data_IF_179484636164
#
_entry.id   IF_179484636164
#
_cell.length_a   1.000
_cell.length_b   1.000
_cell.length_c   1.000
_cell.angle_alpha   90.00
_cell.angle_beta   90.00
_cell.angle_gamma   90.00
#
_symmetry.space_group_name_H-M   'P 1'
#
loop_
_entity.id
_entity.type
_entity.pdbx_description
1 polymer ?
#
# COMPACT_ATOMS: atom_id res chain seq x y z
N UNK A 1 1.37 -14.45 -11.91
CA UNK A 1 1.49 -13.22 -10.90
C UNK A 1 2.44 -12.23 -10.99
N UNK A 2 3.64 -13.17 -11.84
CA UNK A 2 5.03 -12.29 -11.42
C UNK A 2 5.60 -10.90 -12.04
N UNK A 3 4.02 -10.66 -12.90
CA UNK A 3 4.06 -9.41 -13.15
C UNK A 3 3.19 -8.41 -12.54
N UNK A 4 2.55 -8.83 -11.44
CA UNK A 4 1.50 -7.85 -10.83
C UNK A 4 2.37 -6.76 -9.86
N UNK A 5 1.60 -5.68 -10.18
CA UNK A 5 2.44 -4.27 -9.91
C UNK A 5 0.68 -3.64 -9.10
N UNK A 6 1.36 -3.14 -7.93
CA UNK A 6 0.15 -2.51 -7.25
C UNK A 6 0.41 -0.76 -6.91
N UNK A 7 -0.64 -0.16 -7.39
CA UNK A 7 0.09 1.55 -7.42
C UNK A 7 -1.10 1.99 -6.51
N UNK A 8 -0.67 2.46 -5.20
CA UNK A 8 -1.15 3.75 -4.44
C UNK A 8 -0.79 5.06 -4.09
N UNK A 9 -1.83 5.60 -3.41
CA UNK A 9 -0.97 7.39 -2.72
C UNK A 9 -1.26 7.07 -1.34
N UNK A 10 -0.31 7.90 -0.45
CA UNK A 10 -0.33 8.14 0.76
C UNK A 10 -0.54 9.58 0.86
N UNK A 11 -1.41 10.58 1.62
CA UNK A 11 -1.00 11.91 1.84
C UNK A 11 -0.10 11.60 3.06
N UNK A 12 0.11 12.67 3.62
CA UNK A 12 1.44 12.90 4.42
C UNK A 12 1.10 14.66 4.51
N UNK A 13 -0.14 14.90 5.86
CA UNK A 13 -0.39 16.35 6.30
C UNK A 13 1.14 16.97 7.07
N UNK A 14 1.43 18.13 6.20
CA UNK A 14 2.55 18.67 6.73
C UNK A 14 2.43 20.16 8.36
N UNK A 15 3.10 19.57 9.59
CA UNK A 15 2.42 20.52 9.92
C UNK A 15 2.75 22.10 9.77
N UNK A 16 2.07 22.68 10.72
CA UNK A 16 2.05 24.30 9.76
C UNK A 16 1.91 25.03 8.96
N UNK A 17 2.81 25.91 8.48
CA UNK A 17 2.68 26.67 7.86
C UNK A 17 3.70 26.51 6.02
N UNK A 18 3.99 24.72 6.30
CA UNK A 18 4.91 24.29 5.37
C UNK A 18 3.94 23.94 4.12
N UNK A 19 4.39 24.70 3.19
CA UNK A 19 3.49 24.63 1.80
C UNK A 19 4.21 23.79 0.86
N UNK A 20 3.70 22.43 0.29
CA UNK A 20 4.42 21.70 -0.50
C UNK A 20 4.04 22.16 -2.10
N UNK A 21 4.41 22.68 -2.79
CA UNK A 21 4.29 22.90 -4.49
C UNK A 21 2.46 22.95 -4.75
N UNK A 22 2.24 23.74 -3.57
CA UNK A 22 0.51 23.97 -4.01
C UNK A 22 -0.45 23.70 -3.14
N UNK A 23 -0.49 24.72 -1.68
CA UNK A 23 -1.35 23.80 -0.81
C UNK A 23 -3.13 22.94 -1.25
N UNK A 24 -3.56 22.20 -0.83
CA UNK A 24 -4.39 21.58 -0.73
C UNK A 24 -5.69 22.07 -0.58
N UNK A 25 -6.58 22.46 -0.49
CA UNK A 25 -7.60 22.88 0.37
C UNK A 25 -8.31 22.18 1.71
N UNK A 26 -8.83 22.01 2.70
CA UNK A 26 -9.10 20.80 3.33
C UNK A 26 -10.77 21.46 3.07
N UNK A 27 -11.53 19.82 2.44
CA UNK A 27 -12.80 19.81 1.92
C UNK A 27 -14.07 20.62 2.74
N UNK A 28 -13.40 20.83 4.00
CA UNK A 28 -14.85 21.06 5.05
C UNK A 28 -14.51 22.00 5.82
N UNK A 29 -12.95 22.68 5.95
CA UNK A 29 -12.57 24.20 6.35
C UNK A 29 -12.35 25.59 5.25
N UNK A 30 -12.45 25.06 4.37
CA UNK A 30 -11.70 25.64 3.55
C UNK A 30 -10.27 26.63 3.51
N UNK A 31 -9.36 26.13 4.60
CA UNK A 31 -8.02 26.34 5.16
C UNK A 31 -7.49 25.33 4.57
N UNK A 32 -6.32 26.54 3.65
CA UNK A 32 -5.17 26.08 3.27
C UNK A 32 -4.20 24.67 4.38
N UNK A 33 -4.12 23.42 3.91
CA UNK A 33 -3.14 22.70 4.70
C UNK A 33 -2.70 22.50 3.54
N UNK A 34 -1.03 22.37 4.23
CA UNK A 34 -0.09 21.74 2.99
C UNK A 34 0.05 20.48 3.51
N UNK A 35 0.69 19.58 2.19
CA UNK A 35 0.26 18.16 2.26
C UNK A 35 1.46 17.56 0.96
N UNK A 36 1.63 16.77 1.70
CA UNK A 36 2.60 15.80 0.38
C UNK A 36 1.74 14.64 -0.07
N UNK A 37 1.37 14.73 -1.00
CA UNK A 37 1.59 12.74 -1.59
C UNK A 37 2.49 12.08 -2.01
N UNK A 38 2.20 11.10 -1.86
CA UNK A 38 3.47 10.08 -2.18
C UNK A 38 2.45 8.94 -2.68
N UNK A 39 3.07 8.57 -3.77
CA UNK A 39 2.74 7.63 -5.32
C UNK A 39 3.92 6.53 -4.90
N UNK A 40 3.09 5.42 -5.06
CA UNK A 40 4.35 4.02 -5.13
C UNK A 40 3.84 3.59 -5.27
N UNK A 41 4.14 2.61 -6.65
CA UNK A 41 4.09 1.14 -6.84
C UNK A 41 4.75 0.45 -6.30
N UNK A 42 4.48 -0.94 -5.97
CA UNK A 42 5.22 -2.26 -5.55
C UNK A 42 4.78 -3.06 -6.16
N UNK A 43 5.68 -4.42 -6.59
CA UNK A 43 5.55 -5.60 -7.14
C UNK A 43 4.95 -6.58 -6.25
N UNK A 44 3.67 -6.64 -6.65
CA UNK A 44 3.30 -7.86 -5.36
C UNK A 44 4.04 -9.06 -4.97
N UNK A 45 3.48 -9.20 -3.39
CA UNK A 45 4.01 -10.92 -2.86
C UNK A 45 5.30 -10.01 -2.26
N UNK A 46 6.12 -8.83 -2.70
CA UNK A 46 7.76 -8.40 -2.48
C UNK A 46 7.49 -7.06 -1.47
N UNK A 47 6.13 -6.60 -1.62
CA UNK A 47 6.06 -5.11 -1.21
C UNK A 47 6.98 -4.13 -1.22
N UNK A 48 7.91 -4.12 -2.00
CA UNK A 48 9.45 -3.82 -2.84
C UNK A 48 8.89 -2.46 -3.68
N UNK A 49 8.98 -0.98 -3.10
CA UNK A 49 8.92 0.05 -3.99
C UNK A 49 9.58 -0.14 -5.71
N UNK A 50 9.01 0.01 -6.46
CA UNK A 50 9.63 -0.22 -7.71
C UNK A 50 9.88 1.29 -8.59
N UNK A 51 8.64 2.31 -8.13
CA UNK A 51 8.83 3.54 -8.50
C UNK A 51 7.57 4.65 -7.27
N UNK A 52 8.70 5.82 -7.30
CA UNK A 52 8.50 6.47 -5.53
C UNK A 52 8.20 7.40 -6.11
N UNK A 53 7.03 8.77 -6.25
CA UNK A 53 6.31 9.84 -6.70
C UNK A 53 5.78 10.90 -6.16
N UNK A 54 6.21 12.21 -5.63
CA UNK A 54 5.59 13.54 -5.24
C UNK A 54 4.78 14.02 -5.79
N UNK A 55 3.93 14.36 -4.97
CA UNK A 55 2.41 15.61 -5.64
C UNK A 55 2.80 16.37 -4.64
N UNK A 56 1.73 17.64 -5.11
CA UNK A 56 0.45 17.54 -4.01
C UNK A 56 -0.72 16.92 -3.46
N UNK A 57 -0.57 17.46 -1.76
CA UNK A 57 -1.95 16.16 -1.87
C UNK A 57 -2.92 16.93 -2.36
N UNK A 58 -3.34 17.86 -3.69
CA UNK A 58 -4.37 18.32 -4.02
C UNK A 58 -4.46 17.91 -5.23
N UNK A 59 -3.37 17.29 -5.61
CA UNK A 59 -3.23 16.35 -7.26
C UNK A 59 -4.40 14.95 -6.94
N UNK A 60 -5.06 14.82 -8.59
CA UNK A 60 -5.34 13.94 -8.56
C UNK A 60 -4.87 12.94 -8.91
N UNK A 61 -4.55 11.36 -8.33
CA UNK A 61 -3.95 10.40 -8.72
C UNK A 61 -3.95 9.77 -10.05
N UNK A 62 -5.19 9.96 -10.79
CA UNK A 62 -4.76 9.88 -11.75
C UNK A 62 -3.88 10.09 -13.01
N UNK A 63 -3.39 11.37 -12.83
CA UNK A 63 -2.61 12.34 -13.02
C UNK A 63 -1.05 11.37 -13.36
N UNK A 64 -0.94 10.63 -12.28
CA UNK A 64 0.36 9.48 -11.83
C UNK A 64 0.34 8.18 -12.65
N UNK A 65 -0.77 7.73 -13.12
CA UNK A 65 -1.01 6.85 -14.04
C UNK A 65 -0.20 7.02 -15.29
N UNK A 66 0.65 6.85 -15.91
CA UNK A 66 1.60 6.84 -16.89
C UNK A 66 1.79 5.20 -17.81
N UNK A 67 0.64 4.83 -18.61
CA UNK A 67 0.54 4.35 -19.50
C UNK A 67 1.92 3.45 -19.67
N UNK A 68 2.80 4.56 -20.51
CA UNK A 68 4.48 4.18 -20.85
C UNK A 68 5.33 3.23 -20.37
N UNK A 69 4.91 3.89 -18.54
CA UNK A 69 5.39 2.81 -17.98
C UNK A 69 5.84 1.16 -17.56
N UNK A 70 4.36 0.76 -18.59
CA UNK A 70 4.00 -0.66 -18.50
C UNK A 70 4.32 -1.21 -19.52
N UNK A 71 5.05 -2.53 -19.83
CA UNK A 71 4.78 -3.32 -20.64
C UNK A 71 3.80 -4.14 -21.18
N UNK A 72 3.37 -4.70 -22.48
CA UNK A 72 2.33 -5.75 -22.25
C UNK A 72 3.01 -7.38 -21.69
N UNK A 73 1.53 -7.56 -20.91
CA UNK A 73 1.50 -8.95 -20.03
C UNK A 73 1.74 -7.89 -18.56
N UNK A 74 2.19 -6.91 -18.27
CA UNK A 74 1.86 -6.23 -16.49
C UNK A 74 0.43 -6.26 -16.50
N UNK A 75 0.08 -6.69 -15.02
CA UNK A 75 -1.15 -6.44 -14.54
C UNK A 75 -0.97 -5.28 -13.26
N UNK A 76 -1.78 -4.68 -13.74
CA UNK A 76 -2.28 -3.06 -12.21
C UNK A 76 -3.15 -3.60 -11.16
N UNK A 77 -2.59 -3.64 -10.44
CA UNK A 77 -4.20 -3.33 -9.13
C UNK A 77 -3.87 -1.88 -8.56
N UNK A 78 -4.88 -0.99 -9.22
CA UNK A 78 -5.29 0.12 -8.93
C UNK A 78 -6.75 0.52 -7.45
N UNK A 79 -6.14 1.59 -7.08
CA UNK A 79 -7.64 2.22 -6.20
C UNK A 79 -8.28 2.90 -7.30
N UNK A 80 -9.83 3.10 -7.29
CA UNK A 80 -10.43 4.01 -8.07
C UNK A 80 -10.44 4.96 -8.14
N UNK A 81 -9.90 5.75 -7.80
CA UNK A 81 -9.10 7.34 -7.38
C UNK A 81 -7.97 7.29 -8.81
N UNK A 82 -7.34 6.53 -9.46
CA UNK A 82 -6.85 6.25 -10.59
C UNK A 82 -7.34 6.26 -12.01
N UNK A 83 -9.06 5.72 -11.92
CA UNK A 83 -9.54 5.83 -12.95
C UNK A 83 -9.84 6.82 -14.05
N UNK A 84 -9.24 6.85 -15.42
CA UNK A 84 -9.26 7.57 -16.22
C UNK A 84 -9.28 6.83 -17.36
N UNK A 85 -10.46 6.96 -18.66
CA UNK A 85 -10.92 6.22 -19.53
C UNK A 85 -9.59 6.16 -20.52
N UNK A 86 -9.34 7.24 -20.90
CA UNK A 86 -8.03 7.51 -21.86
C UNK A 86 -6.80 6.64 -21.95
N UNK A 87 -6.54 6.81 -20.21
CA UNK A 87 -5.31 6.02 -19.85
C UNK A 87 -5.59 4.44 -19.81
N UNK A 88 -6.77 4.32 -19.61
CA UNK A 88 -6.98 2.80 -19.41
C UNK A 88 -7.45 2.17 -20.82
N UNK A 89 -8.03 3.07 -21.87
CA UNK A 89 -7.74 2.77 -23.57
C UNK A 89 -6.45 2.34 -23.84
N UNK A 90 -5.11 3.16 -23.45
CA UNK A 90 -3.90 3.03 -23.82
C UNK A 90 -3.08 2.14 -23.09
N UNK A 91 -3.42 1.63 -21.92
CA UNK A 91 -2.93 0.66 -21.03
C UNK A 91 -3.29 -0.56 -22.19
N UNK A 92 -4.33 -1.23 -22.62
CA UNK A 92 -5.38 -1.77 -23.11
C UNK A 92 -4.96 -2.34 -24.44
N UNK A 93 -4.92 -0.86 -25.12
CA UNK A 93 -4.03 -0.66 -26.55
C UNK A 93 -2.65 -1.02 -26.59
N UNK A 94 -1.68 -1.15 -25.17
CA UNK A 94 0.05 -1.37 -24.96
C UNK A 94 -0.42 -3.21 -24.19
N UNK A 95 -1.65 -3.57 -23.91
CA UNK A 95 -1.33 -4.85 -23.81
C UNK A 95 -1.56 -5.71 -22.41
N UNK A 96 -1.71 -4.16 -21.55
CA UNK A 96 -1.68 -4.05 -19.77
C UNK A 96 -3.21 -4.12 -19.74
N UNK A 97 -2.88 -4.96 -18.79
CA UNK A 97 -4.15 -5.28 -17.81
C UNK A 97 -4.18 -4.64 -16.90
N UNK A 98 -5.69 -3.70 -16.07
CA UNK A 98 -5.99 -3.13 -15.47
C UNK A 98 -6.68 -4.02 -14.48
N UNK A 99 -6.98 -4.24 -13.01
CA UNK A 99 -8.02 -4.35 -12.07
C UNK A 99 -7.85 -3.11 -11.19
N UNK A 100 -9.00 -2.57 -11.07
CA UNK A 100 -9.38 -1.48 -10.11
C UNK A 100 -10.99 -1.52 -9.61
N UNK A 101 -11.16 -1.32 -8.23
CA UNK A 101 -12.60 -0.84 -8.02
C UNK A 101 -13.46 0.33 -9.03
N UNK A 102 -14.48 -0.03 -9.01
CA UNK A 102 -16.00 0.45 -9.82
C UNK A 102 -16.42 1.86 -8.75
N UNK A 103 -16.25 2.85 -9.49
CA UNK A 103 -17.10 3.96 -9.18
C UNK A 103 -18.59 4.43 -9.08
N UNK A 104 -19.32 4.50 -8.21
CA UNK A 104 -20.97 4.09 -8.29
C UNK A 104 -21.62 4.96 -9.60
N UNK A 105 -21.07 6.38 -9.63
CA UNK A 105 -21.39 6.85 -10.99
C UNK A 105 -20.94 6.90 -11.84
N UNK A 106 -20.22 5.85 -12.67
CA UNK A 106 -19.98 5.63 -13.92
C UNK A 106 -21.30 5.20 -14.69
N UNK A 107 -21.10 6.20 -15.64
CA UNK A 107 -22.15 5.72 -16.95
C UNK A 107 -21.51 4.89 -18.22
N UNK A 108 -22.31 3.88 -18.52
CA UNK A 108 -22.11 2.80 -19.47
C UNK A 108 -23.22 1.87 -19.98
N UNK A 109 -22.77 1.32 -21.38
CA UNK A 109 -23.65 0.57 -22.10
C UNK A 109 -23.44 -0.74 -21.69
N UNK A 110 -24.36 -1.88 -21.42
CA UNK A 110 -24.21 -3.07 -21.34
C UNK A 110 -24.10 -3.82 -22.62
N UNK A 111 -23.34 -4.41 -22.81
CA UNK A 111 -22.96 -5.50 -24.04
C UNK A 111 -23.57 -6.48 -23.70
N UNK A 112 -23.54 -7.25 -22.58
CA UNK A 112 -23.72 -8.78 -22.10
C UNK A 112 -23.62 -8.40 -20.61
N UNK A 113 -24.43 -9.32 -19.92
CA UNK A 113 -25.03 -9.40 -18.74
C UNK A 113 -25.68 -11.10 -18.87
N UNK A 114 -24.53 -11.43 -17.57
CA UNK A 114 -24.64 -13.23 -17.27
C UNK A 114 -24.00 -13.11 -15.75
N UNK A 115 -24.71 -14.46 -15.00
CA UNK A 115 -24.30 -14.81 -14.05
C UNK A 115 -23.42 -16.26 -13.91
N UNK A 116 -22.51 -15.46 -12.82
CA UNK A 116 -21.59 -17.25 -12.84
C UNK A 116 -21.57 -17.39 -11.40
N UNK A 117 -21.22 -18.62 -11.00
CA UNK A 117 -21.55 -19.27 -9.72
C UNK A 117 -19.48 -19.64 -9.73
N UNK A 118 -19.25 -19.35 -8.78
CA UNK A 118 -17.69 -20.32 -8.47
C UNK A 118 -17.70 -21.93 -8.23
N UNK A 119 -16.93 -22.25 -8.71
CA UNK A 119 -17.24 -23.76 -8.73
C UNK A 119 -16.87 -24.19 -7.51
N UNK A 120 -17.15 -23.39 -6.18
CA UNK A 120 -17.23 -24.12 -4.99
C UNK A 120 -18.72 -24.06 -4.45
N UNK A 121 -19.67 -23.23 -5.29
CA UNK A 121 -21.13 -22.84 -5.15
C UNK A 121 -21.18 -21.88 -4.02
N UNK A 122 -20.11 -21.44 -3.81
CA UNK A 122 -20.64 -20.38 -2.41
C UNK A 122 -19.99 -19.00 -2.84
N UNK A 123 -20.00 -18.60 -3.91
CA UNK A 123 -19.97 -17.34 -4.30
C UNK A 123 -20.85 -17.07 -5.66
N UNK A 124 -21.69 -16.01 -5.72
CA UNK A 124 -22.17 -15.64 -7.12
C UNK A 124 -21.57 -14.23 -7.44
N UNK A 125 -21.47 -14.22 -8.81
CA UNK A 125 -20.55 -13.27 -9.33
C UNK A 125 -21.65 -12.91 -10.73
N UNK A 126 -22.20 -11.66 -10.78
CA UNK A 126 -22.97 -11.20 -11.69
C UNK A 126 -21.31 -10.30 -12.59
N UNK A 127 -21.10 -10.81 -13.84
CA UNK A 127 -20.29 -10.54 -14.54
C UNK A 127 -20.99 -9.87 -16.22
N UNK A 128 -20.35 -8.43 -15.99
CA UNK A 128 -21.27 -7.90 -17.23
C UNK A 128 -19.94 -7.17 -18.68
N UNK A 129 -20.24 -7.41 -19.81
CA UNK A 129 -19.20 -6.43 -20.64
C UNK A 129 -19.80 -5.33 -20.78
N UNK A 130 -19.08 -4.26 -20.60
CA UNK A 130 -19.67 -2.93 -20.88
C UNK A 130 -18.96 -2.38 -21.79
N UNK A 131 -19.52 -0.82 -22.37
CA UNK A 131 -18.69 0.18 -23.29
C UNK A 131 -18.99 1.16 -22.50
N UNK A 132 -17.90 1.89 -22.26
CA UNK A 132 -17.67 3.44 -21.69
C UNK A 132 -17.59 4.46 -22.48
N UNK A 133 -18.60 5.75 -22.75
CA UNK A 133 -18.28 6.58 -23.95
C UNK A 133 -17.54 7.83 -22.82
N UNK A 134 -16.72 8.42 -23.67
CA UNK A 134 -16.52 9.80 -23.14
C UNK A 134 -16.82 10.77 -24.07
N UNK A 135 -17.27 11.45 -24.38
CA UNK A 135 -16.94 13.03 -25.70
C UNK A 135 -15.79 13.85 -25.38
N UNK A 136 -14.91 13.91 -26.30
CA UNK A 136 -13.85 14.82 -26.26
C UNK A 136 -14.21 15.59 -26.97
N UNK A 137 -13.98 17.23 -26.17
CA UNK A 137 -14.73 18.65 -26.96
C UNK A 137 -14.20 19.01 -28.49
N UNK A 138 -12.84 18.37 -28.81
CA UNK A 138 -11.84 18.67 -30.28
C UNK A 138 -11.42 17.27 -30.80
N UNK A 139 -12.14 16.05 -30.72
CA UNK A 139 -11.06 14.96 -31.13
C UNK A 139 -12.53 13.68 -31.04
N UNK A 140 -11.43 12.39 -31.93
CA UNK A 140 -12.70 11.64 -31.28
C UNK A 140 -13.17 10.92 -30.16
N UNK A 141 -14.44 10.48 -29.83
CA UNK A 141 -14.30 10.09 -28.79
C UNK A 141 -14.03 8.50 -28.12
N UNK A 142 -13.77 9.19 -27.22
CA UNK A 142 -12.96 7.88 -26.25
C UNK A 142 -14.38 6.43 -25.78
N UNK A 143 -13.92 5.15 -26.57
CA UNK A 143 -14.53 4.76 -26.24
C UNK A 143 -14.06 3.72 -25.59
N UNK A 144 -14.05 2.47 -24.69
CA UNK A 144 -13.65 1.90 -23.55
C UNK A 144 -14.18 0.67 -23.32
N UNK A 145 -13.62 -0.53 -24.14
CA UNK A 145 -14.75 -1.81 -23.46
C UNK A 145 -13.84 -2.44 -22.20
N UNK A 146 -15.08 -2.88 -21.17
CA UNK A 146 -14.30 -3.56 -20.29
C UNK A 146 -15.35 -4.22 -19.57
N UNK A 147 -14.92 -5.12 -18.52
CA UNK A 147 -15.54 -5.88 -18.06
C UNK A 147 -16.04 -5.87 -16.11
N UNK A 148 -17.06 -5.93 -15.80
CA UNK A 148 -17.15 -5.34 -14.50
C UNK A 148 -17.81 -6.55 -14.13
N UNK A 149 -17.03 -6.93 -13.08
CA UNK A 149 -17.37 -8.22 -11.93
C UNK A 149 -17.99 -7.52 -10.70
N UNK A 150 -19.47 -8.05 -10.09
CA UNK A 150 -19.73 -7.67 -8.94
C UNK A 150 -20.23 -8.86 -8.27
N UNK A 151 -19.60 -8.86 -7.19
CA UNK A 151 -19.97 -10.04 -5.83
C UNK A 151 -20.39 -9.54 -4.74
N UNK A 152 -20.82 -10.37 -4.01
CA UNK A 152 -21.14 -10.29 -2.30
C UNK A 152 -19.52 -9.80 -1.20
N UNK A 153 -19.66 -9.13 -0.94
CA UNK A 153 -18.02 -9.48 -0.23
C UNK A 153 -18.53 -9.49 1.39
N UNK A 154 -18.63 -10.68 2.44
CA UNK A 154 -19.27 -11.03 3.23
C UNK A 154 -18.34 -10.75 4.45
N UNK A 155 -18.10 -10.00 4.90
CA UNK A 155 -17.19 -9.87 6.12
C UNK A 155 -17.78 -9.89 7.76
N UNK A 156 -17.78 -10.98 8.57
CA UNK A 156 -18.41 -11.13 9.60
C UNK A 156 -19.84 -11.00 9.53
N UNK A 157 -20.36 -10.02 10.13
CA UNK A 157 -21.93 -9.52 10.06
C UNK A 157 -22.67 -8.18 8.82
N UNK A 158 -21.68 -8.20 8.19
CA UNK A 158 -21.74 -6.77 6.85
C UNK A 158 -21.92 -7.68 5.54
N UNK A 159 -22.58 -7.75 4.81
CA UNK A 159 -22.82 -8.22 3.23
C UNK A 159 -22.26 -6.75 3.02
N UNK A 160 -21.42 -6.77 1.88
CA UNK A 160 -21.26 -5.30 0.94
C UNK A 160 -20.50 -5.66 -0.35
N UNK A 161 -21.65 -4.93 -1.41
CA UNK A 161 -21.65 -5.17 -2.73
C UNK A 161 -20.53 -4.66 -3.73
N UNK A 162 -19.54 -4.99 -4.10
CA UNK A 162 -18.55 -4.92 -4.83
C UNK A 162 -18.11 -5.45 -6.12
N UNK A 163 -17.68 -4.38 -6.44
CA UNK A 163 -17.64 -4.21 -8.23
C UNK A 163 -16.62 -3.98 -8.74
N UNK A 164 -15.58 -5.29 -9.44
CA UNK A 164 -14.66 -4.72 -10.09
C UNK A 164 -14.49 -4.51 -11.65
N UNK A 165 -13.72 -3.35 -11.88
CA UNK A 165 -13.43 -3.07 -13.22
C UNK A 165 -12.29 -3.52 -13.67
N UNK A 166 -12.21 -4.20 -15.18
CA UNK A 166 -10.89 -4.84 -16.16
C UNK A 166 -11.47 -4.40 -17.34
N UNK A 167 -9.96 -4.81 -18.03
CA UNK A 167 -10.13 -4.38 -19.58
C UNK A 167 -9.51 -6.29 -19.88
N UNK A 168 -9.41 -7.05 -18.89
CA UNK A 168 -9.49 -8.54 -19.13
C UNK A 168 -10.70 -9.00 -19.51
N UNK A 169 -10.90 -9.77 -20.45
CA UNK A 169 -12.39 -10.42 -20.94
C UNK A 169 -12.13 -11.59 -20.40
N UNK A 170 -11.29 -12.81 -20.59
CA UNK A 170 -10.66 -13.75 -20.55
C UNK A 170 -10.11 -14.61 -19.52
N UNK A 171 -9.38 -13.90 -18.40
CA UNK A 171 -9.17 -14.28 -17.07
C UNK A 171 -10.56 -14.85 -16.08
N UNK A 172 -10.14 -15.38 -15.18
CA UNK A 172 -11.20 -16.39 -14.69
C UNK A 172 -11.69 -15.12 -13.33
N UNK A 173 -12.88 -15.63 -12.64
CA UNK A 173 -13.37 -14.18 -12.26
C UNK A 173 -12.39 -14.19 -10.61
N UNK A 174 -12.43 -15.23 -10.02
CA UNK A 174 -11.61 -15.60 -8.83
C UNK A 174 -9.92 -14.88 -9.08
N UNK A 175 -9.37 -15.21 -10.47
CA UNK A 175 -8.02 -14.73 -10.41
C UNK A 175 -8.14 -13.32 -10.27
N UNK A 176 -9.26 -12.42 -10.74
CA UNK A 176 -9.53 -10.89 -10.79
C UNK A 176 -9.48 -10.41 -9.47
N UNK A 177 -10.23 -11.13 -8.94
CA UNK A 177 -10.93 -10.80 -7.02
C UNK A 177 -9.46 -11.33 -6.51
N UNK A 178 -8.80 -12.16 -6.65
CA UNK A 178 -7.50 -12.29 -6.11
C UNK A 178 -6.60 -11.11 -6.40
N UNK A 179 -6.48 -10.48 -7.81
CA UNK A 179 -5.51 -9.95 -8.24
C UNK A 179 -6.02 -8.58 -6.89
N UNK A 180 -7.10 -7.73 -7.00
CA UNK A 180 -7.81 -6.84 -6.39
C UNK A 180 -7.41 -6.73 -5.25
N UNK A 181 -7.88 -8.44 -4.19
CA UNK A 181 -7.32 -8.75 -3.10
C UNK A 181 -6.07 -7.94 -2.47
N UNK A 182 -5.13 -8.07 -3.46
CA UNK A 182 -2.98 -8.03 -3.45
C UNK A 182 -3.03 -6.32 -3.27
N UNK A 183 -3.91 -5.48 -3.82
CA UNK A 183 -3.88 -4.19 -3.74
C UNK A 183 -3.82 -3.74 -2.30
N UNK A 184 -4.30 -4.64 -1.12
CA UNK A 184 -4.03 -4.21 -0.14
C UNK A 184 -2.93 -4.15 0.63
N UNK A 185 -1.56 -4.49 0.08
CA UNK A 185 -0.11 -4.88 0.12
C UNK A 185 0.15 -3.20 0.28
N UNK A 186 -0.15 -2.41 -0.45
CA UNK A 186 -0.06 -1.03 -0.26
C UNK A 186 -0.53 -0.06 0.27
N UNK A 187 -1.55 -0.33 0.91
CA UNK A 187 -2.17 0.31 2.27
C UNK A 187 -0.96 -0.47 3.79
N UNK A 188 -0.76 -1.61 4.13
CA UNK A 188 -0.21 -2.26 4.53
C UNK A 188 1.13 -1.50 4.60
N UNK A 189 1.98 -1.54 3.59
CA UNK A 189 2.89 -0.68 3.35
C UNK A 189 2.91 0.44 3.81
N UNK A 190 2.07 1.64 3.43
CA UNK A 190 1.56 2.67 4.16
C UNK A 190 1.60 2.76 5.89
N UNK A 191 0.71 1.64 6.56
CA UNK A 191 0.44 2.04 7.83
C UNK A 191 1.91 1.18 8.37
N UNK A 192 2.64 0.69 8.11
CA UNK A 192 4.04 0.10 8.44
C UNK A 192 5.11 1.82 8.95
N UNK A 193 5.13 2.08 7.34
CA UNK A 193 5.77 3.41 7.08
C UNK A 193 5.38 4.77 8.39
N UNK A 194 3.97 4.54 8.17
CA UNK A 194 3.28 5.76 9.22
C UNK A 194 3.48 5.51 10.94
N UNK A 195 3.43 3.94 11.20
CA UNK A 195 3.59 3.31 12.46
C UNK A 195 5.32 3.24 13.04
N UNK A 196 6.04 3.42 12.14
CA UNK A 196 7.46 3.03 12.62
C UNK A 196 8.24 3.83 12.41
N UNK A 197 7.61 4.93 11.37
CA UNK A 197 8.50 6.20 11.26
C UNK A 197 8.24 7.72 11.37
N UNK A 198 8.75 8.92 12.56
CA UNK A 198 8.32 9.95 12.39
C UNK A 198 8.05 10.81 11.50
N UNK A 199 6.86 10.43 10.40
CA UNK A 199 6.23 11.14 9.11
C UNK A 199 5.61 12.35 9.58
N UNK A 200 5.88 12.75 10.97
CA UNK A 200 4.32 13.53 11.28
C UNK A 200 5.44 15.43 11.59
N UNK A 201 6.49 14.98 11.46
CA UNK A 201 7.71 15.82 11.68
C UNK A 201 8.73 15.85 10.97
N UNK A 202 8.99 16.67 10.45
CA UNK A 202 10.15 17.21 9.48
C UNK A 202 11.26 18.08 9.95
N UNK A 203 12.73 17.72 10.34
CA UNK A 203 13.75 18.11 10.60
C UNK A 203 13.93 19.25 8.96
N UNK A 204 13.56 19.53 8.19
CA UNK A 204 13.23 20.35 7.40
C UNK A 204 12.38 21.31 6.59
N UNK A 205 11.98 22.39 6.67
CA UNK A 205 10.99 23.34 5.76
C UNK A 205 10.86 23.33 4.46
N UNK A 206 12.34 23.14 3.85
CA UNK A 206 12.33 22.97 1.89
C UNK A 206 11.65 21.68 1.67
N UNK A 207 11.08 21.58 0.73
CA UNK A 207 10.26 20.62 -0.23
C UNK A 207 11.56 19.62 -0.62
N UNK A 208 12.61 20.02 -0.56
CA UNK A 208 13.49 18.56 -1.03
C UNK A 208 13.79 18.02 0.71
N UNK A 209 13.87 19.00 1.60
CA UNK A 209 14.57 18.12 2.42
C UNK A 209 12.88 17.12 3.14
N UNK A 210 12.06 17.31 2.88
CA UNK A 210 10.87 16.64 2.96
C UNK A 210 10.66 15.69 2.45
N UNK A 211 11.24 15.14 0.76
CA UNK A 211 11.44 14.15 -0.05
C UNK A 211 12.57 13.35 0.56
N UNK A 212 13.82 14.17 0.78
CA UNK A 212 15.24 13.36 1.15
C UNK A 212 14.28 12.72 2.53
N UNK A 213 13.47 13.03 3.51
CA UNK A 213 13.36 12.16 5.01
C UNK A 213 12.31 10.95 4.36
N UNK A 214 11.48 11.60 3.61
CA UNK A 214 10.67 10.39 2.90
C UNK A 214 11.53 8.58 2.80
N UNK A 215 12.09 9.45 1.52
CA UNK A 215 13.17 8.73 0.88
C UNK A 215 14.04 7.85 2.06
N UNK A 216 14.20 8.33 2.86
CA UNK A 216 15.37 7.42 4.36
C UNK A 216 14.11 6.61 4.47
N UNK A 217 13.25 7.51 4.89
CA UNK A 217 12.14 6.47 5.47
C UNK A 217 12.11 4.65 4.41
N UNK A 218 11.89 5.13 3.51
CA UNK A 218 11.59 3.94 2.89
C UNK A 218 12.50 2.98 2.82
N UNK A 219 14.18 4.29 2.23
CA UNK A 219 14.93 2.77 2.41
C UNK A 219 15.56 2.03 3.88
N UNK A 220 15.29 2.78 4.77
CA UNK A 220 15.31 2.23 6.58
C UNK A 220 14.49 0.99 6.39
N UNK A 221 12.46 0.90 6.15
CA UNK A 221 11.76 0.30 5.79
C UNK A 221 12.13 -0.96 4.85
N UNK A 222 13.36 -0.46 3.60
CA UNK A 222 13.36 -1.71 3.17
C UNK A 222 14.61 -2.88 4.19
N UNK A 223 15.85 -1.75 4.70
CA UNK A 223 16.52 -2.47 5.03
C UNK A 223 15.97 -3.52 6.35
N UNK A 224 15.04 -2.68 7.22
CA UNK A 224 13.92 -3.66 7.98
C UNK A 224 13.58 -5.14 7.54
N UNK A 225 13.09 -4.31 6.27
CA UNK A 225 12.24 -5.75 5.64
C UNK A 225 13.50 -7.34 5.07
N UNK A 226 14.30 -6.32 4.62
CA UNK A 226 15.70 -7.80 4.50
C UNK A 226 15.93 -8.36 6.27
N UNK A 227 16.61 -7.27 6.84
CA UNK A 227 16.76 -7.56 8.10
C UNK A 227 15.69 -9.17 8.59
N UNK A 228 14.43 -8.49 8.63
CA UNK A 228 13.36 -9.44 9.22
C UNK A 228 13.56 -10.92 8.55
N UNK A 229 13.82 -10.90 7.36
CA UNK A 229 13.58 -12.05 6.22
C UNK A 229 15.36 -12.66 6.69
N UNK A 230 16.32 -12.69 7.77
CA UNK A 230 17.29 -13.22 7.46
C UNK A 230 17.35 -13.83 8.70
N UNK A 231 16.69 -12.83 9.69
CA UNK A 231 16.91 -13.18 11.28
C UNK A 231 15.70 -14.64 11.49
N UNK A 232 16.02 -15.39 11.92
CA UNK A 232 15.70 -17.12 12.06
C UNK A 232 14.38 -17.33 13.00
N UNK A 233 14.49 -16.43 13.86
CA UNK A 233 13.44 -16.19 15.09
C UNK A 233 12.48 -14.55 14.12
N UNK A 234 11.00 -15.27 14.95
CA UNK A 234 9.73 -14.39 14.44
C UNK A 234 9.74 -13.14 15.35
N UNK A 235 10.44 -11.95 14.49
CA UNK A 235 10.26 -10.73 15.56
C UNK A 235 9.22 -9.99 14.19
N UNK A 236 8.21 -9.34 15.10
CA UNK A 236 7.32 -8.61 14.36
C UNK A 236 7.78 -7.11 13.81
N UNK A 237 7.51 -6.38 12.55
CA UNK A 237 8.48 -5.45 12.13
C UNK A 237 8.47 -4.17 13.44
N UNK A 238 7.23 -4.15 13.76
CA UNK A 238 7.52 -2.73 15.00
C UNK A 238 8.51 -2.94 16.20
N UNK A 239 8.79 -4.10 16.35
CA UNK A 239 9.64 -4.64 17.55
C UNK A 239 10.85 -4.88 16.95
N UNK A 240 11.19 -5.54 15.94
CA UNK A 240 12.73 -5.10 15.01
C UNK A 240 13.10 -3.72 14.87
N UNK A 241 12.14 -2.84 14.41
CA UNK A 241 12.38 -1.33 14.01
C UNK A 241 12.79 -0.75 15.23
N UNK A 242 12.06 -0.90 16.73
CA UNK A 242 11.92 -0.33 17.85
C UNK A 242 13.83 -0.85 18.31
N UNK A 243 14.02 -1.89 18.65
CA UNK A 243 15.36 -2.53 18.78
C UNK A 243 16.53 -2.21 18.15
N UNK A 244 16.04 -2.26 16.41
CA UNK A 244 17.22 -1.33 15.90
C UNK A 244 17.93 -0.24 16.37
N UNK A 245 16.74 1.04 16.59
CA UNK A 245 17.05 2.35 16.96
C UNK A 245 17.76 2.61 18.58
N UNK A 246 17.48 1.32 19.22
CA UNK A 246 18.05 1.08 20.33
C UNK A 246 19.44 0.97 19.96
N UNK A 247 19.36 -0.37 19.14
CA UNK A 247 20.82 -1.27 18.73
C UNK A 247 22.03 -0.13 17.87
N UNK A 248 21.55 0.90 17.15
CA UNK A 248 22.03 1.54 16.54
C UNK A 248 23.31 3.06 17.61
N UNK A 249 22.65 2.61 19.12
CA UNK A 249 23.61 3.19 19.85
C UNK A 249 24.57 2.68 20.31
N UNK A 250 24.67 1.19 20.36
CA UNK A 250 25.48 0.75 20.90
C UNK A 250 26.53 -0.26 19.76
N UNK A 251 27.11 -0.04 19.27
CA UNK A 251 27.53 -0.83 17.85
C UNK A 251 27.25 -2.20 18.23
N UNK A 252 26.28 -3.24 18.20
CA UNK A 252 26.08 -4.13 18.32
C UNK A 252 25.90 -5.35 16.89
N UNK A 253 26.54 -6.28 17.01
CA UNK A 253 25.71 -7.43 16.09
C UNK A 253 24.88 -7.26 15.92
N UNK A 254 23.35 -6.83 15.06
CA UNK A 254 22.26 -6.89 15.10
C UNK A 254 21.65 -8.44 14.59
N UNK A 255 22.48 -9.18 14.44
CA UNK A 255 22.06 -10.44 13.73
C UNK A 255 21.95 -11.45 15.28
N UNK A 256 23.19 -11.52 15.83
CA UNK A 256 23.78 -12.50 16.95
C UNK A 256 22.88 -11.94 18.15
N UNK A 257 22.31 -10.45 17.92
CA UNK A 257 21.28 -9.93 19.28
C UNK A 257 19.71 -10.52 19.13
N UNK A 258 19.24 -10.30 17.54
CA UNK A 258 18.23 -10.72 17.74
C UNK A 258 17.95 -12.55 17.31
N UNK A 259 19.06 -13.28 17.00
CA UNK A 259 18.92 -14.57 17.29
C UNK A 259 18.81 -15.23 18.61
N UNK A 260 19.51 -14.57 19.69
CA UNK A 260 20.01 -14.68 20.99
C UNK A 260 20.26 -13.61 22.03
N UNK A 261 19.36 -12.73 22.14
CA UNK A 261 19.00 -11.64 23.05
C UNK A 261 19.64 -11.62 24.12
N UNK A 262 19.33 -12.97 24.51
CA UNK A 262 19.84 -12.83 26.10
C UNK A 262 21.37 -13.49 26.68
N UNK A 263 21.90 -13.49 25.33
CA UNK A 263 23.63 -13.54 25.22
C UNK A 263 24.19 -12.64 25.51
N UNK A 264 23.59 -11.28 24.40
CA UNK A 264 24.35 -10.27 24.50
C UNK A 264 23.96 -9.40 25.37
N UNK A 265 22.43 -9.35 25.89
CA UNK A 265 22.12 -8.76 27.22
C UNK A 265 22.83 -9.08 28.37
N UNK A 266 23.40 -10.42 29.26
CA UNK A 266 23.80 -10.75 29.79
C UNK A 266 25.58 -10.45 29.88
N UNK A 267 26.09 -10.38 28.63
CA UNK A 267 27.49 -9.70 28.24
C UNK A 267 27.79 -7.91 28.29
N UNK A 268 26.60 -7.48 28.03
CA UNK A 268 26.44 -5.95 28.00
C UNK A 268 26.43 -5.87 29.78
N UNK A 269 25.38 -6.41 30.60
CA UNK A 269 25.70 -6.24 32.13
C UNK A 269 26.94 -6.55 32.22
N UNK A 270 27.35 -7.76 32.36
CA UNK A 270 28.49 -7.82 32.42
C UNK A 270 29.97 -6.99 32.79
N UNK A 271 29.68 -6.59 31.47
CA UNK A 271 30.59 -5.68 30.84
C UNK A 271 30.44 -4.09 31.85
N UNK A 272 29.33 -4.02 31.83
CA UNK A 272 28.31 -2.61 32.61
C UNK A 272 28.72 -2.88 34.02
N UNK A 273 29.16 -3.91 34.87
CA UNK A 273 29.15 -4.00 36.22
C UNK A 273 27.63 -3.73 36.64
N UNK A 274 26.45 -4.16 36.12
CA UNK A 274 25.57 -4.00 36.48
C UNK A 274 25.25 -5.19 37.14
N UNK A 275 24.66 -5.32 38.68
CA UNK A 275 23.70 -6.37 38.43
C UNK A 275 22.29 -6.44 37.39
N UNK A 276 21.78 -8.01 36.86
CA UNK A 276 20.67 -8.12 36.33
C UNK A 276 19.88 -7.38 37.22
N UNK A 277 18.56 -6.80 36.30
CA UNK A 277 17.86 -6.88 37.22
C UNK A 277 17.03 -7.88 38.01
N UNK A 278 16.59 -7.90 39.02
CA UNK A 278 15.24 -8.97 39.77
C UNK A 278 14.74 -9.47 38.55
N UNK A 279 14.57 -10.47 38.38
CA UNK A 279 13.57 -10.92 37.27
C UNK A 279 11.90 -10.61 37.99
N UNK A 280 11.48 -9.61 37.89
CA UNK A 280 10.42 -8.75 38.02
C UNK A 280 9.09 -9.38 37.39
N UNK A 281 9.48 -10.26 36.01
CA UNK A 281 8.24 -10.49 35.38
C UNK A 281 7.58 -11.66 35.45
N UNK A 282 8.32 -12.17 36.38
CA UNK A 282 7.69 -14.04 36.84
C UNK A 282 7.73 -13.87 38.27
N UNK A 283 6.90 -14.72 38.93
CA UNK A 283 6.50 -15.14 40.21
C UNK A 283 7.88 -16.38 40.72
N UNK A 284 8.56 -16.01 41.77
CA UNK A 284 8.71 -17.14 42.42
C UNK A 284 8.66 -18.76 42.01
N UNK A 285 7.55 -18.71 41.48
CA UNK A 285 7.29 -20.56 41.06
C UNK A 285 7.35 -20.20 39.53
N UNK A 286 7.68 -19.15 38.35
CA UNK A 286 7.59 -19.16 37.37
C UNK A 286 6.26 -18.54 36.48
N UNK A 287 5.45 -18.58 36.99
CA UNK A 287 4.48 -17.53 36.54
C UNK A 287 4.44 -16.22 36.52
N UNK A 288 3.75 -15.37 35.26
CA UNK A 288 3.93 -14.35 34.57
C UNK A 288 3.03 -13.45 35.42
N UNK A 289 3.54 -12.14 36.42
CA UNK A 289 3.34 -11.46 37.21
C UNK A 289 1.81 -10.59 37.13
N UNK A 290 1.30 -11.04 35.24
CA UNK A 290 0.32 -9.99 34.86
C UNK A 290 -1.03 -10.58 34.16
N UNK A 291 -1.01 -11.95 34.54
CA UNK A 291 -2.44 -12.19 34.25
C UNK A 291 -3.48 -12.02 35.60
N UNK A 292 -3.85 -11.19 34.84
CA UNK A 292 -5.66 -10.50 35.55
C UNK A 292 -6.35 -9.93 34.12
#
# INVERSE_FOLDING_TARGET
LCRLQIIGSASITLVSNLIFEGAGRHPKSGKKKGGIKVHVNIHANESVPSDVRFTSAATNDSFMLMPTNYDSGDILALDRAYINYAKFEELTRRGVIYVTKMKRNLVYEIAEDMMYVSPDGLVEYRVQRVKFRKKVKDGEDIVHDARIITYADIRKTRVKLVSLLTNDMDMSVEEIVEIYRKRWEIELLFKQLKQNFPLRYFYGEKANAIKIQIWVTLIANLLLMVMQKRIKRAWSFSALATMVRIMLMYYVNPYSFFECPEKDWMKILAESGASPPEATLFDERGGLLFEK
#
